data_IF_226359256800
#
_entry.id   IF_226359256800
#
_cell.length_a   1.000
_cell.length_b   1.000
_cell.length_c   1.000
_cell.angle_alpha   90.00
_cell.angle_beta   90.00
_cell.angle_gamma   90.00
#
_symmetry.space_group_name_H-M   'P 1'
#
loop_
_entity.id
_entity.type
_entity.pdbx_description
1 polymer ?
#
# COMPACT_ATOMS: atom_id res chain seq x y z
N UNK A 1 2.85 -19.54 -3.34
CA UNK A 1 3.93 -18.28 -4.21
C UNK A 1 3.70 -17.40 -3.35
N UNK A 2 4.61 -16.77 -2.68
CA UNK A 2 4.49 -15.58 -1.71
C UNK A 2 4.45 -14.10 -2.57
N UNK A 3 3.16 -13.91 -3.09
CA UNK A 3 2.69 -12.44 -3.72
C UNK A 3 3.89 -11.27 -2.87
N UNK A 4 4.58 -10.79 -3.44
CA UNK A 4 5.39 -9.49 -3.04
C UNK A 4 4.60 -8.37 -3.05
N UNK A 5 3.76 -8.40 -1.74
CA UNK A 5 2.90 -7.77 -1.26
C UNK A 5 3.67 -6.36 -0.78
N UNK A 6 3.29 -4.94 -1.47
CA UNK A 6 4.20 -4.11 -1.01
C UNK A 6 5.74 -4.06 -1.06
N UNK A 7 6.09 -4.96 -1.69
CA UNK A 7 7.74 -4.81 -1.68
C UNK A 7 7.77 -3.51 -2.50
N UNK A 8 9.47 -2.78 -2.14
CA UNK A 8 9.75 -1.59 -2.14
C UNK A 8 10.58 -1.63 -3.60
N UNK A 9 10.86 -1.38 -4.96
CA UNK A 9 10.81 -1.77 -5.94
C UNK A 9 11.83 -0.02 -6.47
N UNK A 10 12.78 -0.19 -7.71
CA UNK A 10 13.24 0.66 -7.80
C UNK A 10 12.99 0.75 -9.48
N UNK A 11 12.49 1.70 -10.52
CA UNK A 11 12.42 1.43 -11.60
C UNK A 11 13.84 2.01 -12.41
N UNK A 12 14.93 2.77 -12.03
CA UNK A 12 15.97 2.72 -11.92
C UNK A 12 16.95 2.40 -11.13
N UNK A 13 17.86 1.47 -10.95
CA UNK A 13 18.30 0.98 -9.66
C UNK A 13 19.74 1.55 -9.28
N UNK A 14 20.22 2.37 -10.32
CA UNK A 14 20.77 3.45 -9.86
C UNK A 14 20.41 4.53 -9.25
N UNK A 15 18.86 4.98 -9.07
CA UNK A 15 18.21 6.07 -8.66
C UNK A 15 17.51 5.67 -7.33
N UNK A 16 18.51 5.62 -5.86
CA UNK A 16 18.30 5.07 -5.04
C UNK A 16 17.36 6.35 -4.36
N UNK A 17 16.53 7.55 -4.68
CA UNK A 17 15.75 8.15 -4.14
C UNK A 17 14.67 7.91 -3.15
N UNK A 18 14.87 8.20 -1.38
CA UNK A 18 13.68 7.94 -0.76
C UNK A 18 12.65 8.63 -0.84
N UNK A 19 13.24 9.92 -1.32
CA UNK A 19 11.95 10.97 -0.81
C UNK A 19 10.88 11.02 -1.44
N UNK A 20 9.67 11.17 -0.21
CA UNK A 20 7.96 11.42 -1.10
C UNK A 20 8.17 12.48 -1.34
N UNK A 21 7.74 12.75 -3.58
CA UNK A 21 7.83 13.66 -4.23
C UNK A 21 6.37 13.85 -4.72
N UNK A 22 5.84 12.73 -5.30
CA UNK A 22 4.76 12.60 -6.21
C UNK A 22 3.88 11.14 -5.53
N UNK A 23 2.78 10.78 -5.61
CA UNK A 23 2.20 9.88 -5.13
C UNK A 23 1.47 9.47 -6.65
N UNK A 24 1.45 8.12 -7.44
CA UNK A 24 1.08 7.42 -8.08
C UNK A 24 0.28 6.57 -8.44
N UNK A 25 -0.42 6.42 -8.38
CA UNK A 25 -1.65 4.60 -8.07
C UNK A 25 -1.36 4.08 -9.08
N UNK A 26 -0.56 2.99 -10.13
CA UNK A 26 -1.22 2.64 -11.61
C UNK A 26 -2.24 0.84 -10.97
N UNK A 27 -3.45 1.01 -11.22
CA UNK A 27 -4.11 0.00 -10.94
C UNK A 27 -3.72 -1.21 -11.77
N UNK A 28 -3.68 -0.93 -12.86
CA UNK A 28 -3.38 -2.17 -13.99
C UNK A 28 -1.91 -3.20 -13.39
N UNK A 29 -1.19 -2.20 -13.10
CA UNK A 29 -0.15 -3.38 -12.43
C UNK A 29 0.34 -3.12 -11.05
N UNK A 30 -0.61 -2.70 -10.06
CA UNK A 30 -0.83 -2.61 -8.71
C UNK A 30 0.12 -1.97 -8.25
N UNK A 31 0.74 -0.82 -8.29
CA UNK A 31 2.10 -0.28 -8.55
C UNK A 31 1.82 1.12 -7.60
N UNK A 32 2.37 1.51 -6.70
CA UNK A 32 2.40 2.98 -5.94
C UNK A 32 3.49 3.51 -5.90
N UNK A 33 4.15 4.91 -6.41
CA UNK A 33 4.93 5.34 -7.04
C UNK A 33 4.75 6.57 -5.59
N UNK A 34 6.09 6.49 -5.32
CA UNK A 34 6.47 7.70 -3.98
C UNK A 34 7.49 8.72 -4.81
N UNK A 35 8.30 8.57 -5.68
CA UNK A 35 8.71 8.88 -6.59
C UNK A 35 8.75 8.44 -8.07
N UNK A 36 9.96 9.49 -8.74
CA UNK A 36 10.10 8.59 -10.24
C UNK A 36 10.98 7.43 -10.40
N UNK A 37 11.47 7.18 -9.28
CA UNK A 37 12.16 5.55 -9.28
C UNK A 37 11.45 4.90 -8.54
N UNK A 38 11.36 4.95 -7.15
CA UNK A 38 10.66 4.09 -6.02
C UNK A 38 9.05 3.87 -6.11
N UNK A 39 9.04 2.51 -5.98
CA UNK A 39 7.59 2.43 -6.17
C UNK A 39 7.13 0.71 -5.49
N UNK A 40 6.14 0.74 -4.90
CA UNK A 40 6.10 -0.67 -4.13
C UNK A 40 5.06 -1.74 -4.85
N UNK A 41 5.24 -2.79 -5.11
CA UNK A 41 4.57 -3.74 -5.57
C UNK A 41 3.24 -4.43 -5.38
N UNK A 42 2.36 -5.28 -5.99
CA UNK A 42 1.55 -6.14 -5.59
C UNK A 42 0.72 -5.35 -4.63
N UNK A 43 0.54 -3.40 -4.74
CA UNK A 43 -0.49 -2.97 -3.76
C UNK A 43 -1.97 -3.43 -4.77
N UNK A 44 -2.53 -4.44 -4.04
CA UNK A 44 -4.04 -4.16 -4.67
C UNK A 44 -4.90 -2.86 -4.90
N UNK A 45 -6.13 -2.90 -5.43
CA UNK A 45 -6.45 -1.62 -5.32
C UNK A 45 -7.94 -1.38 -4.25
N UNK A 46 -8.03 -2.63 -3.84
CA UNK A 46 -8.48 -2.71 -2.75
C UNK A 46 -7.65 -2.25 -1.06
N UNK A 47 -6.49 -2.49 -1.15
CA UNK A 47 -5.48 -1.53 -0.23
C UNK A 47 -5.40 -0.52 -0.59
N UNK A 48 -5.21 -0.15 -1.94
CA UNK A 48 -4.79 1.24 -2.08
C UNK A 48 -6.34 2.11 -1.76
N UNK A 49 -7.06 1.70 -1.54
CA UNK A 49 -8.28 2.50 -1.66
C UNK A 49 -8.59 1.98 -0.40
N UNK A 50 -7.91 1.50 0.74
CA UNK A 50 -8.64 1.42 1.91
C UNK A 50 -8.60 3.02 3.11
N UNK A 51 -9.84 2.76 3.88
CA UNK A 51 -9.82 4.12 4.37
C UNK A 51 -10.39 3.26 5.84
N UNK A 52 -9.79 4.18 6.89
CA UNK A 52 -10.58 4.28 8.32
C UNK A 52 -10.97 5.48 8.56
N UNK A 53 -11.99 5.30 9.09
CA UNK A 53 -13.23 6.58 8.55
C UNK A 53 -12.98 7.50 7.35
N UNK A 54 -12.86 8.92 7.11
CA UNK A 54 -12.44 9.35 6.00
C UNK A 54 -11.32 9.63 4.83
N UNK A 55 -10.74 9.04 6.11
CA UNK A 55 -9.07 8.95 5.38
C UNK A 55 -8.66 7.47 4.80
N UNK A 56 -8.06 7.49 3.69
CA UNK A 56 -7.79 6.60 2.47
C UNK A 56 -5.99 6.58 3.32
N UNK A 57 -5.33 5.15 4.30
CA UNK A 57 -4.87 5.25 4.94
C UNK A 57 -3.31 5.67 4.19
N UNK A 58 -2.90 4.91 3.01
CA UNK A 58 -1.77 4.75 2.25
C UNK A 58 -1.58 6.24 1.37
N UNK A 59 -2.48 7.07 1.40
CA UNK A 59 -2.75 8.39 0.69
C UNK A 59 -2.98 9.12 1.29
N UNK A 60 -2.88 9.34 2.62
CA UNK A 60 -3.22 10.16 4.06
C UNK A 60 -1.48 9.73 4.31
N UNK A 61 -0.81 9.02 4.43
CA UNK A 61 0.40 8.88 5.13
C UNK A 61 1.14 9.60 4.35
N UNK A 62 1.46 9.14 2.83
CA UNK A 62 2.78 9.36 2.19
C UNK A 62 1.75 11.28 1.67
N UNK A 63 0.78 11.51 1.61
CA UNK A 63 0.63 13.12 1.76
C UNK A 63 1.66 14.20 3.22
N UNK A 64 1.11 13.14 4.32
CA UNK A 64 1.64 13.62 4.99
C UNK A 64 3.44 13.92 6.13
N UNK A 65 3.67 12.79 4.68
CA UNK A 65 5.55 13.10 4.90
C UNK A 65 5.61 13.34 3.35
N UNK A 66 5.09 14.11 3.15
CA UNK A 66 5.54 14.87 1.67
C UNK A 66 6.92 15.35 2.21
N UNK A 67 7.69 15.29 1.26
CA UNK A 67 8.97 16.04 0.97
C UNK A 67 10.40 15.63 2.23
N UNK A 68 9.53 14.35 3.09
CA UNK A 68 10.53 13.32 4.10
C UNK A 68 10.94 11.80 3.10
N UNK A 69 12.00 11.63 3.78
CA UNK A 69 12.69 10.07 3.59
C UNK A 69 11.53 8.91 3.99
N UNK A 70 11.36 8.17 2.76
CA UNK A 70 10.19 7.21 3.10
C UNK A 70 11.42 6.04 3.91
N UNK A 71 10.85 5.45 5.68
CA UNK A 71 10.76 4.49 5.62
C UNK A 71 10.35 3.12 4.99
N UNK A 72 10.82 2.98 4.09
CA UNK A 72 10.47 1.99 3.26
C UNK A 72 9.57 0.33 3.96
N UNK A 73 10.83 0.00 4.36
CA UNK A 73 10.49 -1.29 5.29
C UNK A 73 8.89 -1.14 6.13
N UNK A 74 8.97 -0.01 7.09
CA UNK A 74 8.06 0.42 7.89
C UNK A 74 6.47 0.68 6.95
N UNK A 75 7.14 1.42 5.91
CA UNK A 75 5.32 1.17 4.87
C UNK A 75 5.18 0.20 4.10
N UNK A 76 6.03 -0.70 3.82
CA UNK A 76 5.67 -2.59 3.53
C UNK A 76 5.27 -3.04 4.47
N UNK A 77 5.22 -3.11 5.87
CA UNK A 77 4.60 -3.49 7.05
C UNK A 77 3.06 -2.93 6.93
N UNK A 78 2.99 -1.65 6.67
CA UNK A 78 1.37 -0.54 6.62
C UNK A 78 1.28 -1.23 5.40
N UNK A 79 1.30 -1.79 3.95
CA UNK A 79 0.41 -2.16 3.02
C UNK A 79 0.29 -3.30 3.17
N UNK A 80 0.81 -4.36 4.03
CA UNK A 80 1.15 -5.79 4.30
C UNK A 80 -0.30 -6.29 5.10
N UNK A 81 -0.26 -5.11 6.53
CA UNK A 81 -1.22 -4.96 7.67
C UNK A 81 -2.41 -4.82 6.67
N UNK A 82 -2.44 -4.36 5.92
CA UNK A 82 -4.10 -3.43 5.05
C UNK A 82 -4.70 -4.87 4.58
N UNK A 83 -3.48 -5.29 3.88
CA UNK A 83 -4.13 -6.60 3.03
C UNK A 83 -4.38 -7.84 4.21
N UNK A 84 -3.31 -8.17 5.14
CA UNK A 84 -4.51 -8.89 6.11
C UNK A 84 -5.38 -8.54 6.44
N UNK A 85 -6.01 -7.26 6.93
CA UNK A 85 -6.79 -6.92 7.37
C UNK A 85 -8.10 -7.01 6.35
N UNK A 86 -8.12 -7.00 5.00
CA UNK A 86 -9.02 -7.02 3.89
C UNK A 86 -9.14 -8.62 3.80
N UNK A 87 -8.49 -9.79 4.05
CA UNK A 87 -8.51 -11.09 3.82
C UNK A 87 -9.25 -11.43 5.22
N UNK A 88 -8.91 -10.89 6.52
CA UNK A 88 -9.48 -11.46 7.68
C UNK A 88 -11.06 -10.97 7.54
N UNK A 89 -11.10 -9.20 7.26
CA UNK A 89 -12.33 -9.16 6.89
C UNK A 89 -13.74 -9.72 5.91
N UNK A 90 -12.75 -10.30 5.23
CA UNK A 90 -13.48 -10.82 3.78
C UNK A 90 -14.17 -12.20 4.61
N UNK A 91 -13.18 -13.07 5.50
CA UNK A 91 -13.38 -14.37 6.02
C UNK A 91 -14.53 -13.87 7.03
N UNK A 92 -14.60 -12.50 7.92
CA UNK A 92 -16.17 -12.36 8.80
C UNK A 92 -17.10 -12.28 7.88
N UNK A 93 -16.65 -11.54 6.89
CA UNK A 93 -17.89 -11.11 6.38
C UNK A 93 -18.51 -12.60 5.73
N UNK A 94 -17.88 -13.81 5.26
CA UNK A 94 -18.25 -15.15 5.07
C UNK A 94 -19.34 -16.01 6.52
N UNK A 95 -18.92 -15.42 7.83
CA UNK A 95 -19.69 -16.26 8.45
C UNK A 95 -20.95 -16.08 8.72
N UNK A 96 -22.33 -16.73 8.66
CA UNK A 96 -23.40 -16.76 8.18
C UNK A 96 -23.69 -16.42 9.64
N UNK A 97 -24.57 -15.87 10.31
CA UNK A 97 -25.12 -15.67 11.41
C UNK A 97 -25.88 -16.97 11.60
N UNK A 98 -26.29 -17.76 12.49
CA UNK A 98 -27.56 -18.96 12.63
C UNK A 98 -28.13 -17.20 12.98
N UNK A 99 -29.51 -17.37 12.73
CA UNK A 99 -30.45 -16.64 13.15
C UNK A 99 -31.26 -17.74 14.18
N UNK A 100 -31.63 -17.62 15.61
CA UNK A 100 -32.37 -18.46 16.74
C UNK A 100 -33.73 -17.79 16.03
#
# INVERSE_FOLDING_TARGET
MSEQIGEAKYKDSKNKNLKIEKIIYEPKEQKLFVNDSLHFCGVSEAVWEYKIGGYQVLDKYLKSHKGEEIDYKYFEKVIQSLHKSLKIQAQIAKITLLKE
#
